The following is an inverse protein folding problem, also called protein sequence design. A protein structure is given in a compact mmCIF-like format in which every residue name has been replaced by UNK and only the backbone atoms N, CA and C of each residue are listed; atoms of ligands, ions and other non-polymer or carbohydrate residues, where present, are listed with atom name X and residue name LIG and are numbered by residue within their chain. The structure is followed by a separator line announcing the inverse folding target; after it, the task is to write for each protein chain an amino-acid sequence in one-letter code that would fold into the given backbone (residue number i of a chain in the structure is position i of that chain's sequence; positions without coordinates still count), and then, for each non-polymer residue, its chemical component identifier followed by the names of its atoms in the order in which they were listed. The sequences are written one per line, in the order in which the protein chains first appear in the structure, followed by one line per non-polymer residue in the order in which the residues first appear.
data_IF_211026929290
#
_entry.id   IF_211026929290
#
_cell.length_a   1.000
_cell.length_b   1.000
_cell.length_c   1.000
_cell.angle_alpha   90.00
_cell.angle_beta   90.00
_cell.angle_gamma   90.00
#
_symmetry.space_group_name_H-M   'P 1'
#
loop_
_entity.id
_entity.type
_entity.pdbx_description
1 polymer ?
#
# COMPACT_ATOMS: atom_id res chain seq x y z
N UNK A 1 -21.30 7.53 -27.37
CA UNK A 1 -21.08 7.62 -26.01
C UNK A 1 -20.88 6.25 -25.63
N UNK A 2 -19.43 6.88 -25.13
CA UNK A 2 -18.78 5.83 -24.21
C UNK A 2 -19.09 5.20 -22.45
N UNK A 3 -20.23 4.52 -22.64
CA UNK A 3 -21.02 3.86 -21.46
C UNK A 3 -20.59 2.54 -21.32
N UNK A 4 -19.05 2.35 -20.46
CA UNK A 4 -18.72 1.38 -19.24
C UNK A 4 -17.22 1.61 -19.01
N UNK A 5 -16.69 2.34 -18.82
CA UNK A 5 -15.48 2.49 -17.84
C UNK A 5 -15.25 2.55 -16.76
N UNK A 6 -14.74 1.57 -15.67
CA UNK A 6 -14.40 2.05 -14.57
C UNK A 6 -14.56 3.15 -13.75
N UNK A 7 -14.74 3.55 -12.46
CA UNK A 7 -14.53 4.32 -11.90
C UNK A 7 -12.95 4.24 -11.15
N UNK A 8 -12.76 5.49 -10.96
CA UNK A 8 -11.53 5.51 -10.11
C UNK A 8 -11.26 6.78 -9.56
N UNK A 9 -11.26 6.73 -8.04
CA UNK A 9 -11.48 7.44 -7.16
C UNK A 9 -10.13 7.91 -6.08
N UNK A 10 -9.70 8.58 -5.42
CA UNK A 10 -8.43 8.81 -4.37
C UNK A 10 -9.26 8.95 -3.17
N UNK A 11 -8.76 8.41 -2.13
CA UNK A 11 -9.03 8.88 -0.70
C UNK A 11 -8.30 8.85 0.19
N UNK A 12 -7.53 10.08 -0.31
CA UNK A 12 -6.63 11.14 0.61
C UNK A 12 -6.06 10.83 1.98
N UNK A 13 -7.16 9.89 2.95
CA UNK A 13 -6.69 9.57 4.28
C UNK A 13 -7.70 8.12 4.53
N UNK A 14 -6.66 7.38 5.76
CA UNK A 14 -7.86 6.23 5.52
C UNK A 14 -8.82 6.44 6.26
N UNK A 15 -8.93 7.22 7.20
CA UNK A 15 -10.53 7.89 7.47
C UNK A 15 -11.30 8.42 6.66
N UNK A 16 -11.16 8.82 5.25
CA UNK A 16 -12.43 8.93 4.46
C UNK A 16 -12.49 7.39 3.76
N UNK A 17 -11.91 6.11 4.12
CA UNK A 17 -12.32 5.16 3.50
C UNK A 17 -13.80 4.34 3.15
N UNK A 18 -14.54 4.90 4.49
CA UNK A 18 -15.78 5.25 4.47
C UNK A 18 -17.10 5.58 3.58
N UNK A 19 -16.04 6.20 2.91
CA UNK A 19 -17.30 7.18 1.76
C UNK A 19 -17.26 6.56 0.14
N UNK A 20 -16.41 4.92 0.34
CA UNK A 20 -16.44 4.70 -0.61
C UNK A 20 -16.77 2.81 -0.52
N UNK A 21 -17.12 2.33 -2.30
CA UNK A 21 -17.54 1.14 -1.82
C UNK A 21 -16.45 0.31 -2.46
N UNK A 22 -15.36 -0.25 -1.04
CA UNK A 22 -14.69 -0.67 -1.30
C UNK A 22 -14.68 -2.16 -1.50
N UNK A 23 -16.10 -2.91 -1.55
CA UNK A 23 -16.39 -4.54 -2.19
C UNK A 23 -16.10 -4.62 -3.16
N UNK A 24 -16.18 -3.75 -4.19
CA UNK A 24 -16.36 -3.75 -5.84
C UNK A 24 -15.45 -3.29 -6.28
N UNK A 25 -14.04 -3.00 -5.41
CA UNK A 25 -13.10 -1.78 -6.38
C UNK A 25 -11.60 -2.74 -5.79
N UNK A 26 -10.87 -2.63 -7.08
CA UNK A 26 -9.51 -3.02 -6.23
C UNK A 26 -8.75 -1.43 -5.54
N UNK A 27 -8.15 -1.94 -4.47
CA UNK A 27 -7.41 -1.10 -3.30
C UNK A 27 -6.13 -1.01 -3.60
N UNK A 28 -5.47 0.45 -3.90
CA UNK A 28 -4.38 0.79 -3.95
C UNK A 28 -3.49 1.25 -2.85
N UNK A 29 -3.46 0.49 -1.71
CA UNK A 29 -2.69 1.05 -0.78
C UNK A 29 -1.31 2.23 -1.75
N UNK A 30 -1.65 2.90 -0.99
CA UNK A 30 -0.32 4.07 -1.02
C UNK A 30 0.39 4.83 -0.01
N UNK A 31 1.64 4.55 0.39
CA UNK A 31 2.27 5.00 1.95
C UNK A 31 3.68 4.95 1.29
N UNK A 32 4.11 6.18 0.19
CA UNK A 32 5.57 6.01 -0.15
C UNK A 32 6.62 6.18 0.42
N UNK A 33 6.42 6.67 1.55
CA UNK A 33 7.19 7.26 3.02
C UNK A 33 6.89 6.69 4.58
N UNK A 34 6.95 5.45 4.22
CA UNK A 34 7.67 4.59 3.19
C UNK A 34 7.59 2.91 3.25
N UNK A 35 6.18 2.53 3.94
CA UNK A 35 5.55 1.03 3.64
C UNK A 35 5.48 0.56 2.57
N UNK A 36 4.70 1.02 1.83
CA UNK A 36 4.53 0.14 0.64
C UNK A 36 6.06 0.63 -0.50
N UNK A 37 6.51 1.23 -0.39
CA UNK A 37 8.12 1.74 -0.99
C UNK A 37 8.97 0.04 -0.27
N UNK A 38 9.09 -0.12 1.12
CA UNK A 38 9.80 -0.92 1.28
C UNK A 38 9.31 -2.35 1.05
N UNK A 39 7.78 -2.57 1.32
CA UNK A 39 7.14 -3.74 0.50
C UNK A 39 7.74 -4.35 -0.75
N UNK A 40 7.56 -3.12 -1.72
CA UNK A 40 8.02 -3.19 -3.58
C UNK A 40 9.44 -3.46 -3.58
N UNK A 41 10.31 -3.19 -2.82
CA UNK A 41 11.91 -3.13 -2.44
C UNK A 41 12.17 -4.82 -1.95
N UNK A 42 11.68 -5.06 -0.97
CA UNK A 42 11.69 -6.17 -0.45
C UNK A 42 11.30 -7.36 -1.25
N UNK A 43 10.06 -7.38 -2.27
CA UNK A 43 9.48 -8.03 -2.80
C UNK A 43 10.53 -8.06 -4.09
N UNK A 44 11.30 -7.86 -4.77
CA UNK A 44 11.82 -7.09 -5.92
C UNK A 44 13.27 -7.67 -5.67
N UNK A 45 13.73 -7.50 -4.48
CA UNK A 45 15.01 -8.43 -4.02
C UNK A 45 14.83 -9.82 -3.47
N UNK A 46 13.42 -10.35 -3.69
CA UNK A 46 13.54 -11.63 -3.88
C UNK A 46 13.32 -12.06 -2.57
N UNK A 47 12.28 -11.52 -1.56
CA UNK A 47 11.23 -11.84 -0.29
C UNK A 47 10.25 -12.94 -1.18
N UNK A 48 10.52 -13.75 -0.03
CA UNK A 48 9.48 -15.04 -0.45
C UNK A 48 7.88 -14.84 -0.78
N UNK A 49 7.60 -13.88 0.59
CA UNK A 49 6.66 -13.36 0.75
C UNK A 49 6.69 -11.88 2.12
N UNK A 50 5.47 -11.04 2.14
CA UNK A 50 5.63 -10.27 3.17
C UNK A 50 4.38 -10.05 4.06
N UNK A 51 4.15 -10.11 5.25
CA UNK A 51 3.03 -9.89 6.04
C UNK A 51 3.44 -8.85 6.69
N UNK A 52 2.28 -7.84 6.50
CA UNK A 52 1.78 -6.56 7.11
C UNK A 52 0.87 -7.15 8.40
N UNK A 53 1.28 -6.79 9.49
CA UNK A 53 0.22 -6.77 10.89
C UNK A 53 0.16 -5.80 11.31
N UNK A 54 -0.98 -5.66 12.17
CA UNK A 54 -1.39 -4.55 12.86
C UNK A 54 -0.26 -4.08 14.16
N UNK A 55 0.12 -4.98 14.93
CA UNK A 55 0.42 -5.08 16.21
C UNK A 55 2.17 -5.12 16.24
N UNK A 56 3.36 -4.65 16.89
CA UNK A 56 4.21 -4.43 17.06
C UNK A 56 4.65 -6.87 17.40
N UNK A 57 3.65 -6.65 18.73
CA UNK A 57 3.05 -8.11 19.35
C UNK A 57 3.42 -8.87 18.55
N UNK A 58 2.62 -8.67 17.53
CA UNK A 58 2.05 -9.91 16.12
C UNK A 58 3.11 -10.64 15.52
N UNK A 59 3.76 -8.88 15.14
CA UNK A 59 4.67 -9.09 14.27
C UNK A 59 6.15 -9.90 15.39
N UNK A 60 6.57 -9.81 16.15
CA UNK A 60 7.81 -10.57 17.02
C UNK A 60 6.77 -12.05 17.05
N UNK A 61 5.60 -12.57 17.47
CA UNK A 61 5.12 -13.72 17.76
C UNK A 61 5.12 -14.32 16.69
N UNK A 62 4.68 -14.09 15.14
CA UNK A 62 4.23 -14.72 13.90
C UNK A 62 5.85 -14.78 13.98
N UNK A 63 7.01 -13.70 13.29
CA UNK A 63 8.19 -14.03 13.11
C UNK A 63 8.61 -15.05 13.59
N UNK A 64 8.96 -15.16 14.93
CA UNK A 64 8.78 -16.38 15.60
C UNK A 64 8.74 -17.93 15.50
N UNK A 65 6.99 -17.91 15.04
CA UNK A 65 6.39 -18.89 14.44
C UNK A 65 6.90 -19.37 12.90
N UNK A 66 7.25 -18.65 12.36
CA UNK A 66 7.48 -18.86 10.70
C UNK A 66 9.26 -18.53 10.62
N UNK A 67 9.89 -18.62 11.34
CA UNK A 67 11.65 -17.98 11.04
C UNK A 67 11.48 -16.92 10.08
N UNK A 68 10.76 -15.79 10.43
CA UNK A 68 10.69 -15.21 9.57
C UNK A 68 11.35 -13.51 10.07
N UNK A 69 11.59 -12.45 9.09
CA UNK A 69 12.34 -11.14 9.59
C UNK A 69 11.46 -10.39 9.89
N UNK A 70 11.36 -9.86 11.42
CA UNK A 70 10.80 -9.10 11.84
C UNK A 70 10.95 -7.61 11.31
N UNK A 71 10.13 -6.68 11.54
CA UNK A 71 10.54 -5.28 11.17
C UNK A 71 9.18 -4.35 11.11
N UNK A 72 9.77 -3.02 11.14
CA UNK A 72 8.46 -2.20 11.48
C UNK A 72 8.98 -0.92 12.38
N UNK A 73 7.81 -0.04 12.15
CA UNK A 73 7.83 1.30 13.12
C UNK A 73 6.99 1.40 13.75
N UNK A 74 7.29 2.34 14.80
CA UNK A 74 6.37 3.95 15.30
C UNK A 74 7.29 5.00 15.38
N UNK A 75 6.28 6.15 14.79
CA UNK A 75 6.61 7.41 14.68
C UNK A 75 8.22 7.80 14.08
N UNK A 76 8.29 6.95 13.02
CA UNK A 76 9.76 6.63 12.03
C UNK A 76 10.57 5.72 12.78
N UNK A 77 10.60 5.45 13.97
CA UNK A 77 11.80 4.74 14.43
C UNK A 77 11.61 3.32 15.00
N UNK A 78 12.73 2.43 14.53
CA UNK A 78 12.59 1.16 14.48
C UNK A 78 12.04 1.00 16.45
N UNK A 79 10.53 0.14 15.87
CA UNK A 79 9.68 -0.43 16.80
C UNK A 79 10.75 -1.12 18.04
N UNK A 80 10.30 -0.95 19.62
CA UNK A 80 10.61 -1.74 20.64
C UNK A 80 10.62 -3.15 20.29
N UNK A 81 11.56 -3.67 20.29
CA UNK A 81 11.43 -5.45 20.63
C UNK A 81 11.88 -5.95 18.79
N UNK A 82 11.80 -4.82 17.77
CA UNK A 82 11.99 -4.99 16.30
C UNK A 82 13.56 -5.02 16.18
N UNK A 83 14.49 -5.88 14.84
CA UNK A 83 15.73 -4.82 14.66
C UNK A 83 15.74 -4.64 13.52
N UNK A 84 14.77 -4.20 13.02
CA UNK A 84 15.20 -3.79 11.53
C UNK A 84 13.77 -2.95 11.46
N UNK A 85 13.64 -1.99 10.81
CA UNK A 85 12.85 -0.66 10.50
C UNK A 85 12.01 -0.92 9.09
N UNK A 86 11.61 0.45 9.00
CA UNK A 86 11.06 0.39 7.65
C UNK A 86 11.50 1.30 6.81
N UNK A 87 12.86 1.03 6.15
CA UNK A 87 13.50 1.42 5.31
C UNK A 87 13.79 0.75 4.48
N UNK A 88 13.55 1.42 2.72
CA UNK A 88 13.98 -0.20 1.67
C UNK A 88 15.13 -0.12 1.61
N UNK A 89 16.34 0.65 1.95
CA UNK A 89 17.91 0.13 2.20
C UNK A 89 17.90 -0.98 3.05
N UNK A 90 17.09 -1.06 3.80
CA UNK A 90 17.25 -2.02 4.88
C UNK A 90 17.32 -3.61 4.22
N UNK A 91 16.65 -3.71 3.08
CA UNK A 91 16.12 -4.58 2.63
C UNK A 91 17.34 -5.50 0.72
N UNK A 92 18.06 -5.15 1.25
CA UNK A 92 19.19 -5.91 -0.38
C UNK A 92 19.00 -7.37 -0.75
N UNK A 93 19.47 -7.69 -1.73
CA UNK A 93 18.90 -8.96 -2.14
C UNK A 93 19.22 -10.35 -0.98
N UNK A 94 20.77 -10.24 -0.59
CA UNK A 94 21.67 -10.74 0.04
C UNK A 94 21.31 -11.10 1.70
N UNK A 95 20.16 -10.26 2.45
CA UNK A 95 19.53 -10.31 3.15
C UNK A 95 18.03 -10.83 3.36
N UNK A 96 17.55 -10.54 2.18
CA UNK A 96 15.94 -10.69 1.96
C UNK A 96 15.39 -11.82 1.03
N UNK A 97 16.38 -12.08 0.30
CA UNK A 97 16.15 -13.33 -0.70
C UNK A 97 15.70 -14.51 -0.42
N UNK A 98 14.83 -15.28 -0.52
CA UNK A 98 13.88 -16.24 -0.34
C UNK A 98 13.17 -16.51 1.38
N UNK A 99 13.44 -15.36 2.02
CA UNK A 99 13.39 -15.23 3.34
C UNK A 99 11.42 -14.47 3.42
N UNK A 100 10.78 -14.69 4.30
CA UNK A 100 9.20 -13.91 4.79
C UNK A 100 9.32 -13.12 5.58
N UNK A 101 9.22 -11.33 5.39
CA UNK A 101 9.44 -10.35 6.05
C UNK A 101 8.11 -10.18 6.56
N UNK A 102 8.07 -10.33 8.22
CA UNK A 102 6.79 -9.89 8.80
C UNK A 102 6.88 -8.26 9.32
N UNK A 103 6.00 -7.45 8.84
CA UNK A 103 6.22 -5.97 8.95
C UNK A 103 4.99 -5.11 8.89
N UNK A 104 5.08 -4.53 10.43
CA UNK A 104 4.70 -3.37 11.13
C UNK A 104 4.68 -2.08 10.92
N UNK A 105 3.60 -1.31 10.30
CA UNK A 105 3.59 0.18 10.22
C UNK A 105 2.36 0.91 11.21
N UNK A 106 2.59 2.47 11.21
CA UNK A 106 1.82 3.64 11.92
C UNK A 106 0.54 3.56 10.75
N UNK A 107 0.78 3.39 9.49
CA UNK A 107 -0.19 3.95 8.10
C UNK A 107 -0.43 2.76 7.25
N UNK A 108 0.78 2.49 6.57
CA UNK A 108 0.03 1.42 5.51
C UNK A 108 -0.65 0.23 5.78
N UNK A 109 -0.18 -0.28 7.27
CA UNK A 109 -0.33 -1.89 7.54
C UNK A 109 -2.13 -1.23 8.21
N UNK A 110 -2.28 -0.54 8.57
CA UNK A 110 -3.69 0.52 9.47
C UNK A 110 -4.67 0.52 7.81
N UNK A 111 -4.22 0.68 6.72
CA UNK A 111 -5.19 1.11 5.54
C UNK A 111 -5.53 0.08 5.19
N UNK A 112 -4.13 -0.96 4.85
CA UNK A 112 -4.67 -2.55 4.30
C UNK A 112 -5.68 -3.47 4.94
N UNK A 113 -5.62 -3.24 6.75
CA UNK A 113 -6.32 -4.15 7.06
C UNK A 113 -7.69 -3.49 7.49
N UNK A 114 -7.80 -1.94 7.28
CA UNK A 114 -9.29 -1.02 7.35
C UNK A 114 -9.80 -1.46 5.77
N UNK A 115 -8.91 -1.71 4.71
CA UNK A 115 -9.57 -2.08 3.12
C UNK A 115 -10.13 -3.72 3.45
N UNK A 116 -9.59 -4.54 4.17
CA UNK A 116 -9.82 -5.87 4.10
C UNK A 116 -11.14 -6.38 5.11
N UNK A 117 -11.07 -5.50 5.97
CA UNK A 117 -12.05 -5.60 7.42
C UNK A 117 -13.81 -4.60 6.29
N UNK A 118 -13.60 -3.83 5.72
CA UNK A 118 -14.25 -3.86 4.65
C UNK A 118 -14.96 -4.53 3.47
N UNK A 119 -14.01 -5.54 3.31
CA UNK A 119 -14.67 -6.34 2.30
C UNK A 119 -13.57 -6.39 1.10
N UNK A 120 -12.53 -5.73 1.22
CA UNK A 120 -11.74 -5.38 0.01
C UNK A 120 -11.19 -6.97 -0.99
N UNK A 121 -11.88 -7.11 -1.99
CA UNK A 121 -11.77 -8.35 -3.24
C UNK A 121 -10.28 -8.11 -3.32
N UNK A 122 -9.37 -7.51 -3.65
CA UNK A 122 -8.50 -7.31 -4.50
C UNK A 122 -7.64 -5.83 -3.76
N UNK A 123 -6.07 -6.28 -3.01
CA UNK A 123 -5.76 -5.04 -2.76
C UNK A 123 -4.25 -4.97 -3.12
N UNK A 124 -3.66 -4.22 -3.71
CA UNK A 124 -2.07 -3.86 -4.28
C UNK A 124 -1.30 -2.95 -3.37
N UNK A 125 0.24 -2.64 -3.14
CA UNK A 125 0.65 -1.74 -3.27
C UNK A 125 1.11 -0.63 -3.87
N UNK A 126 0.97 0.00 -3.70
CA UNK A 126 1.47 1.32 -4.73
C UNK A 126 2.47 2.43 -4.46
N UNK A 127 3.77 2.33 -5.30
CA UNK A 127 4.86 3.23 -5.27
C UNK A 127 5.58 3.63 -6.11
N UNK A 128 6.32 4.49 -6.28
CA UNK A 128 7.14 5.24 -7.27
C UNK A 128 8.11 4.09 -7.88
N UNK A 129 8.88 3.32 -7.25
CA UNK A 129 9.50 2.07 -7.98
C UNK A 129 8.16 1.09 -8.20
N UNK A 130 7.02 1.01 -8.01
CA UNK A 130 6.48 -0.11 -9.17
C UNK A 130 5.47 0.63 -10.11
N UNK A 131 5.54 2.06 -9.90
CA UNK A 131 4.41 2.65 -10.60
C UNK A 131 3.42 2.37 -12.14
N UNK A 132 4.33 2.00 -12.92
CA UNK A 132 4.63 1.27 -14.01
C UNK A 132 3.46 -0.04 -13.91
N UNK A 133 4.06 -1.19 -13.30
CA UNK A 133 3.26 -2.36 -12.66
C UNK A 133 1.99 -2.02 -12.21
N UNK A 134 1.90 -1.58 -11.31
CA UNK A 134 0.24 -0.80 -10.67
C UNK A 134 -0.53 -0.45 -11.73
N UNK A 135 0.09 0.62 -12.96
CA UNK A 135 -1.02 0.82 -13.84
C UNK A 135 -1.26 0.48 -15.02
N UNK A 136 -0.83 -0.91 -15.02
CA UNK A 136 -0.60 -2.19 -16.04
C UNK A 136 -1.30 -2.96 -15.54
N UNK A 137 -1.87 -3.21 -14.61
CA UNK A 137 -2.65 -4.15 -13.40
C UNK A 137 -3.94 -3.50 -13.12
N UNK A 138 -4.32 -2.53 -12.64
CA UNK A 138 -5.26 -1.70 -13.02
C UNK A 138 -5.81 -1.98 -14.23
N UNK A 139 -5.55 -1.26 -15.42
CA UNK A 139 -5.64 -1.26 -16.83
C UNK A 139 -6.41 -2.61 -17.14
N UNK A 140 -5.51 -3.39 -17.43
CA UNK A 140 -5.62 -4.86 -17.31
C UNK A 140 -7.14 -5.50 -16.70
N UNK A 141 -7.48 -5.32 -15.29
CA UNK A 141 -8.22 -5.28 -14.88
C UNK A 141 -9.62 -4.98 -15.19
N UNK A 142 -9.98 -4.00 -15.30
CA UNK A 142 -10.95 -2.99 -16.29
C UNK A 142 -12.28 -2.99 -14.68
N UNK A 143 -11.85 -3.25 -13.27
CA UNK A 143 -12.62 -2.52 -12.27
C UNK A 143 -12.26 -1.65 -11.61
N UNK A 144 -13.21 -1.23 -10.99
CA UNK A 144 -12.86 0.13 -9.89
C UNK A 144 -12.08 -0.12 -9.05
N UNK A 145 -11.75 1.56 -8.91
CA UNK A 145 -10.40 1.55 -8.69
C UNK A 145 -10.34 2.19 -7.04
N UNK A 146 -9.63 2.03 -6.16
CA UNK A 146 -9.63 3.48 -5.09
C UNK A 146 -8.15 3.16 -5.09
N UNK A 147 -7.95 4.38 -4.92
CA UNK A 147 -6.48 5.17 -4.45
C UNK A 147 -6.63 5.37 -3.04
N UNK A 148 -5.97 4.79 -2.36
CA UNK A 148 -5.97 5.19 -0.69
C UNK A 148 -4.24 5.27 -0.34
N UNK A 149 -4.66 6.89 -0.08
CA UNK A 149 -3.45 7.35 0.78
C UNK A 149 -3.32 7.03 2.56
N UNK A 150 -2.31 6.45 2.68
CA UNK A 150 -2.27 6.13 3.78
C UNK A 150 -1.98 7.34 5.05
N UNK A 151 -1.76 8.89 4.49
CA UNK A 151 -1.57 9.97 5.31
C UNK A 151 -1.02 9.46 6.42
N UNK A 152 -0.89 10.66 6.90
CA UNK A 152 0.35 10.70 8.85
C UNK A 152 -0.23 11.12 9.79
N UNK A 153 -1.62 10.59 10.16
CA UNK A 153 -2.37 10.26 11.72
C UNK A 153 -3.55 11.06 11.01
N UNK A 154 -3.87 10.93 9.96
CA UNK A 154 -4.88 11.06 8.72
C UNK A 154 -5.02 12.43 8.34
N UNK A 155 -3.75 12.91 8.36
CA UNK A 155 -3.41 14.57 7.54
C UNK A 155 -2.62 13.69 6.66
N UNK A 156 -3.33 14.62 5.40
CA UNK A 156 -2.85 14.78 3.96
C UNK A 156 -1.41 14.60 4.01
N UNK A 157 -0.70 14.18 3.09
CA UNK A 157 1.34 14.17 2.98
C UNK A 157 1.15 14.09 1.48
N UNK A 158 2.17 14.83 0.80
CA UNK A 158 2.14 15.04 -0.29
C UNK A 158 2.26 14.34 -1.32
N UNK A 159 3.76 12.98 -0.66
CA UNK A 159 3.98 12.02 -1.51
C UNK A 159 3.14 11.38 -2.03
N UNK A 160 2.19 10.76 -1.05
CA UNK A 160 1.16 9.49 -1.37
C UNK A 160 -0.16 10.34 -2.60
N UNK A 161 -0.44 11.62 -2.48
CA UNK A 161 -0.75 12.45 -3.50
C UNK A 161 -0.43 12.49 -4.42
N UNK A 162 1.06 12.80 -4.83
CA UNK A 162 1.78 12.29 -5.88
C UNK A 162 1.66 11.27 -6.71
N UNK A 163 1.91 10.25 -5.82
CA UNK A 163 2.06 9.02 -6.88
C UNK A 163 0.44 8.63 -7.11
N UNK A 164 -0.50 9.20 -6.03
CA UNK A 164 -1.99 9.03 -6.81
C UNK A 164 -2.18 9.69 -7.67
N UNK A 165 -1.58 10.94 -8.10
CA UNK A 165 -1.87 11.96 -9.73
C UNK A 165 -0.99 11.32 -10.70
N UNK A 166 -0.17 10.22 -9.92
CA UNK A 166 0.81 10.21 -11.33
C UNK A 166 0.16 8.62 -11.85
N UNK A 167 -0.28 7.77 -11.06
CA UNK A 167 -1.10 6.75 -11.38
C UNK A 167 -2.45 7.29 -12.10
N UNK A 168 -3.33 8.31 -12.16
CA UNK A 168 -4.41 8.79 -12.87
C UNK A 168 -3.78 9.43 -13.76
N UNK A 169 -2.83 10.23 -14.41
CA UNK A 169 -2.29 10.77 -14.99
C UNK A 169 -1.90 9.87 -16.35
N UNK A 170 -1.35 8.59 -15.81
CA UNK A 170 -0.87 7.22 -17.04
C UNK A 170 -2.39 6.72 -17.26
N UNK A 171 -3.29 6.62 -16.07
CA UNK A 171 -4.32 5.70 -16.30
C UNK A 171 -5.63 6.46 -16.94
N UNK A 172 -6.00 8.03 -17.04
CA UNK A 172 -6.89 8.60 -17.22
C UNK A 172 -7.99 8.15 -18.47
N UNK A 173 -7.01 7.91 -19.54
CA UNK A 173 -8.04 7.12 -20.56
C UNK A 173 -8.73 6.20 -20.71
N UNK A 174 -8.55 5.54 -19.76
CA UNK A 174 -9.12 3.71 -18.95
C UNK A 174 -10.12 3.88 -18.40
N UNK A 175 -10.38 5.52 -17.52
CA UNK A 175 -11.07 5.14 -16.33
C UNK A 175 -12.47 6.05 -16.28
N UNK A 176 -13.25 6.17 -15.43
CA UNK A 176 -14.17 7.68 -15.65
C UNK A 176 -13.86 8.01 -14.16
N UNK A 177 -13.76 9.21 -14.08
CA UNK A 177 -13.15 9.89 -12.92
C UNK A 177 -13.93 11.43 -12.71
N UNK A 178 -14.74 11.19 -11.51
CA UNK A 178 -15.72 12.35 -11.09
C UNK A 178 -15.39 12.38 -9.03
N UNK A 179 -14.36 12.97 -8.90
CA UNK A 179 -13.90 13.31 -8.06
C UNK A 179 -13.02 14.28 -7.74
N UNK A 180 -12.81 15.33 -7.21
CA UNK A 180 -11.85 16.66 -7.08
C UNK A 180 -10.64 15.86 -6.53
N UNK A 181 -10.80 15.19 -5.47
CA UNK A 181 -9.14 14.22 -4.99
C UNK A 181 -8.70 13.78 -5.74
N UNK A 182 -9.36 13.55 -6.96
CA UNK A 182 -8.14 12.81 -8.00
C UNK A 182 -8.47 13.72 -9.39
N UNK A 183 -8.44 14.64 -9.15
CA UNK A 183 -8.04 15.93 -10.21
C UNK A 183 -6.64 16.98 -9.31
N UNK A 184 -5.47 16.01 -9.39
CA UNK A 184 -4.74 16.12 -8.57
C UNK A 184 -3.25 16.67 -9.61
#
# INVERSE_FOLDING_TARGET
MNSNKPTLFTSLSPALLHLYDVSNSIVVIIDVLRATSTIATALYNGAKCVIPVDSVSRCIELGKQIDGITAGERDGKIAEGLVHGNSPFEYPGEFIKGKTLVLTTTNGTRLLHMALDKGAKEIITGTFPNLGAVCDRLVARKQNVILGCAAWKDRVNMEDTLFAGAVISRVMKAFFINCDSSHI
#
